data_IF_047475051997
#
_entry.id   IF_047475051997
#
_cell.length_a   1.000
_cell.length_b   1.000
_cell.length_c   1.000
_cell.angle_alpha   90.00
_cell.angle_beta   90.00
_cell.angle_gamma   90.00
#
_symmetry.space_group_name_H-M   'P 1'
#
loop_
_entity.id
_entity.type
_entity.pdbx_description
1 polymer ?
#
# COMPACT_ATOMS: atom_id res chain seq x y z
N UNK A 1 16.91 -70.37 -26.86
CA UNK A 1 16.45 -70.04 -25.44
C UNK A 1 16.00 -68.37 -26.18
N UNK A 2 15.23 -67.88 -25.74
CA UNK A 2 14.24 -66.27 -25.91
C UNK A 2 14.72 -65.80 -24.86
N UNK A 3 14.85 -64.75 -25.20
CA UNK A 3 15.34 -63.43 -23.96
C UNK A 3 14.22 -62.75 -24.12
N UNK A 4 13.46 -62.41 -23.03
CA UNK A 4 12.69 -61.10 -22.79
C UNK A 4 13.10 -60.30 -22.04
N UNK A 5 13.36 -58.79 -22.98
CA UNK A 5 13.73 -58.00 -22.28
C UNK A 5 12.55 -57.36 -21.77
N UNK A 6 12.75 -56.67 -20.63
CA UNK A 6 11.74 -56.00 -19.78
C UNK A 6 12.12 -54.60 -19.89
N UNK A 7 11.28 -53.80 -20.70
CA UNK A 7 11.81 -52.27 -20.52
C UNK A 7 10.72 -51.85 -19.40
N UNK A 8 11.52 -51.31 -18.19
CA UNK A 8 10.91 -50.57 -17.12
C UNK A 8 10.70 -49.47 -17.39
N UNK A 9 9.90 -48.71 -17.65
CA UNK A 9 9.08 -47.36 -17.95
C UNK A 9 9.00 -46.81 -16.70
N UNK A 10 10.62 -45.78 -15.88
CA UNK A 10 10.45 -44.93 -14.77
C UNK A 10 9.69 -43.82 -15.57
N UNK A 11 8.39 -43.65 -15.00
CA UNK A 11 7.52 -42.65 -15.36
C UNK A 11 8.04 -41.41 -14.15
N UNK A 12 8.81 -40.27 -14.38
CA UNK A 12 9.02 -39.61 -13.64
C UNK A 12 7.97 -38.46 -13.20
N UNK A 13 7.08 -38.48 -12.09
CA UNK A 13 6.10 -37.53 -11.40
C UNK A 13 6.87 -36.35 -11.20
N UNK A 14 6.85 -35.17 -12.33
CA UNK A 14 7.09 -34.24 -11.51
C UNK A 14 6.79 -33.46 -10.78
N UNK A 15 6.53 -33.57 -9.20
CA UNK A 15 6.05 -32.97 -8.55
C UNK A 15 6.24 -31.21 -8.20
N UNK A 16 5.15 -30.72 -8.81
CA UNK A 16 5.45 -29.48 -8.67
C UNK A 16 4.85 -28.96 -7.38
N UNK A 17 6.30 -28.50 -6.36
CA UNK A 17 6.03 -27.82 -5.08
C UNK A 17 5.66 -26.81 -5.49
N UNK A 18 3.96 -26.67 -5.55
CA UNK A 18 3.34 -25.32 -5.19
C UNK A 18 4.06 -24.97 -3.79
N UNK A 19 4.60 -23.71 -4.36
CA UNK A 19 5.28 -22.66 -2.97
C UNK A 19 4.37 -21.96 -2.25
N UNK A 20 3.90 -22.76 -1.01
CA UNK A 20 2.85 -21.97 -0.53
C UNK A 20 3.35 -20.56 0.09
N UNK A 21 2.18 -19.48 -0.36
CA UNK A 21 2.20 -18.14 -0.29
C UNK A 21 1.36 -17.69 1.04
N UNK A 22 1.82 -17.48 2.03
CA UNK A 22 1.54 -17.10 3.03
C UNK A 22 0.68 -15.48 3.06
N UNK A 23 0.94 -14.44 2.24
CA UNK A 23 0.57 -13.63 2.33
C UNK A 23 -0.38 -13.40 1.05
N UNK A 24 -0.64 -14.63 0.27
CA UNK A 24 -1.55 -14.38 -1.14
C UNK A 24 -2.91 -14.85 -0.76
N UNK A 25 -3.49 -14.18 0.73
CA UNK A 25 -4.70 -14.09 0.88
C UNK A 25 -5.79 -13.11 0.45
N UNK A 26 -7.01 -13.45 0.50
CA UNK A 26 -8.05 -12.07 0.49
C UNK A 26 -7.49 -10.68 1.16
N UNK A 27 -7.40 -11.36 2.46
CA UNK A 27 -6.86 -10.10 3.45
C UNK A 27 -5.48 -9.51 3.06
N UNK A 28 -4.92 -9.79 2.67
CA UNK A 28 -3.62 -9.37 2.13
C UNK A 28 -3.89 -8.69 0.79
N UNK A 29 -4.72 -9.18 0.09
CA UNK A 29 -5.11 -8.21 -1.19
C UNK A 29 -5.95 -7.21 -1.24
N UNK A 30 -6.63 -7.04 -0.33
CA UNK A 30 -7.69 -5.61 0.11
C UNK A 30 -6.76 -4.46 -0.51
N UNK A 31 -5.60 -4.03 -0.58
CA UNK A 31 -4.82 -2.83 -0.87
C UNK A 31 -4.26 -3.22 -2.04
N UNK A 32 -4.32 -3.67 -2.94
CA UNK A 32 -4.09 -4.27 -4.72
C UNK A 32 -4.22 -2.92 -5.04
N UNK A 33 -5.51 -2.99 -5.18
CA UNK A 33 -6.23 -1.70 -6.28
C UNK A 33 -4.78 -0.17 -6.23
N UNK A 34 -3.98 -0.06 -5.61
CA UNK A 34 -3.04 1.13 -4.86
C UNK A 34 -1.87 0.73 -5.87
N UNK A 35 -1.53 -0.81 -6.53
CA UNK A 35 -0.35 -1.47 -7.18
C UNK A 35 -0.30 -0.82 -8.59
N UNK A 36 1.10 -0.14 -8.58
CA UNK A 36 1.50 0.35 -10.59
C UNK A 36 2.18 1.46 -10.02
N UNK A 37 2.53 2.01 -11.63
CA UNK A 37 3.19 3.28 -11.39
C UNK A 37 1.48 4.34 -11.53
N UNK A 38 1.99 5.27 -11.29
CA UNK A 38 1.14 6.68 -11.35
C UNK A 38 1.64 8.08 -11.18
N UNK A 39 1.10 8.62 -12.13
CA UNK A 39 0.93 9.83 -12.01
C UNK A 39 0.09 10.61 -11.13
N UNK A 40 0.32 11.70 -10.26
CA UNK A 40 -0.60 12.30 -8.96
C UNK A 40 -0.66 13.61 -9.67
N UNK A 41 -1.64 14.04 -9.62
CA UNK A 41 -2.44 15.98 -9.62
C UNK A 41 -3.24 16.07 -8.27
N UNK A 42 -3.03 17.53 -8.12
CA UNK A 42 -3.98 17.76 -6.81
C UNK A 42 -5.48 18.14 -7.53
N UNK A 43 -6.26 18.50 -6.87
CA UNK A 43 -7.69 18.46 -7.28
C UNK A 43 -7.53 19.74 -7.98
N UNK A 44 -6.84 20.74 -8.51
CA UNK A 44 -7.07 21.58 -9.82
C UNK A 44 -6.25 21.43 -11.00
N UNK A 45 -5.92 20.25 -11.00
CA UNK A 45 -4.89 19.88 -11.73
C UNK A 45 -3.69 19.28 -12.38
N UNK A 46 -3.03 20.20 -10.99
CA UNK A 46 -1.26 20.37 -10.76
C UNK A 46 -0.98 19.60 -10.62
N UNK A 47 0.50 18.75 -11.27
CA UNK A 47 1.30 17.83 -10.91
C UNK A 47 1.04 18.07 -9.49
N UNK A 48 0.92 16.60 -8.69
CA UNK A 48 1.70 16.68 -7.16
C UNK A 48 2.94 15.76 -7.62
N UNK A 49 3.37 15.20 -8.47
CA UNK A 49 4.38 13.83 -8.08
C UNK A 49 4.04 12.55 -9.18
N UNK A 50 5.06 11.95 -8.65
CA UNK A 50 4.63 10.47 -9.14
C UNK A 50 4.76 9.53 -8.26
N UNK A 51 4.44 8.30 -8.03
CA UNK A 51 4.31 7.24 -7.21
C UNK A 51 4.87 5.77 -7.93
N UNK A 52 5.40 4.72 -7.25
CA UNK A 52 5.30 3.66 -7.46
C UNK A 52 5.16 2.57 -6.30
N UNK A 53 4.49 1.88 -6.58
CA UNK A 53 3.80 0.91 -6.03
C UNK A 53 3.80 -0.63 -6.29
N UNK A 54 4.71 -1.22 -5.66
CA UNK A 54 5.03 -2.74 -6.04
C UNK A 54 4.68 -3.87 -4.77
N UNK A 55 4.50 -4.68 -5.07
CA UNK A 55 4.45 -5.83 -3.83
C UNK A 55 5.96 -6.55 -3.70
N UNK A 56 6.07 -6.48 -2.90
CA UNK A 56 7.79 -7.61 -2.17
C UNK A 56 7.31 -8.10 -1.18
N UNK A 57 8.62 -9.28 -0.81
CA UNK A 57 8.33 -10.21 0.15
C UNK A 57 7.36 -11.43 0.24
N UNK A 58 7.42 -11.15 -1.18
CA UNK A 58 6.41 -12.81 -1.66
C UNK A 58 5.16 -11.97 -0.98
N UNK A 59 4.34 -11.10 -1.44
CA UNK A 59 3.44 -10.50 -1.51
C UNK A 59 2.55 -9.94 0.13
N UNK A 60 3.75 -9.92 0.93
CA UNK A 60 3.69 -9.71 2.19
C UNK A 60 3.41 -8.19 2.98
N UNK A 61 4.21 -7.15 1.64
CA UNK A 61 4.81 -5.76 1.26
C UNK A 61 4.14 -5.00 0.45
N UNK A 62 3.33 -3.74 0.49
CA UNK A 62 3.06 -3.18 -0.38
C UNK A 62 4.27 -1.99 -0.13
N UNK A 63 5.13 -1.87 -0.82
CA UNK A 63 6.15 -0.73 -1.00
C UNK A 63 5.55 0.55 -1.61
N UNK A 64 5.28 1.44 -1.24
CA UNK A 64 5.26 2.83 -1.92
C UNK A 64 7.10 3.87 -2.12
N UNK A 65 7.16 3.83 -3.19
CA UNK A 65 8.38 4.97 -3.53
C UNK A 65 7.26 6.36 -4.59
N UNK A 66 7.56 7.46 -3.43
CA UNK A 66 7.36 8.93 -3.80
C UNK A 66 7.86 9.82 -4.54
N UNK A 67 7.94 10.30 -5.83
CA UNK A 67 8.43 11.57 -5.93
C UNK A 67 7.99 12.54 -6.48
N UNK A 68 7.60 13.94 -5.37
CA UNK A 68 6.92 14.96 -5.33
C UNK A 68 7.80 15.82 -6.99
N UNK A 69 6.67 16.35 -7.24
CA UNK A 69 7.02 17.59 -8.09
C UNK A 69 7.56 18.66 -7.35
N UNK A 70 7.58 18.58 -6.26
CA UNK A 70 8.72 19.77 -5.63
C UNK A 70 10.31 19.31 -6.07
N UNK A 71 11.12 19.28 -6.65
CA UNK A 71 12.16 18.84 -6.65
C UNK A 71 12.80 18.61 -5.43
N UNK A 72 13.22 17.63 -5.25
CA UNK A 72 14.26 17.27 -4.02
C UNK A 72 13.63 16.68 -3.16
N UNK A 73 12.46 16.36 -2.79
CA UNK A 73 11.57 15.87 -1.96
C UNK A 73 11.00 14.15 -2.62
N UNK A 74 11.14 13.43 -1.74
CA UNK A 74 10.85 12.25 -1.54
C UNK A 74 10.58 11.42 -0.41
N UNK A 75 9.83 10.39 -0.81
CA UNK A 75 9.47 9.37 0.15
C UNK A 75 9.13 7.95 0.02
N UNK A 76 9.29 7.20 0.88
CA UNK A 76 8.73 5.89 1.09
C UNK A 76 8.04 5.33 2.03
N UNK A 77 7.13 4.44 1.88
CA UNK A 77 6.10 3.98 2.21
C UNK A 77 6.02 1.81 2.59
N UNK A 78 6.51 1.55 3.38
CA UNK A 78 5.95 0.02 3.76
C UNK A 78 4.71 -0.52 4.45
N UNK A 79 3.28 -0.94 3.54
CA UNK A 79 2.21 -1.25 4.00
C UNK A 79 2.15 -2.34 4.20
N UNK A 80 1.56 -3.32 5.33
CA UNK A 80 1.36 -5.01 6.02
C UNK A 80 0.72 -4.81 6.37
N UNK A 81 -0.53 -6.17 6.03
CA UNK A 81 -1.56 -6.50 7.15
C UNK A 81 -0.73 -7.17 8.10
N UNK A 82 -0.80 -7.02 9.31
CA UNK A 82 -0.77 -7.00 10.69
C UNK A 82 -1.36 -8.17 11.08
N UNK A 83 -1.38 -9.60 11.09
CA UNK A 83 -2.01 -10.71 11.50
C UNK A 83 -2.68 -10.57 13.06
N UNK A 84 -1.62 -10.14 13.76
CA UNK A 84 -1.84 -10.88 15.13
C UNK A 84 -2.55 -9.34 15.69
N UNK A 85 -3.06 -8.46 14.95
CA UNK A 85 -3.18 -7.24 15.21
C UNK A 85 -4.67 -7.16 14.49
N UNK A 86 -5.11 -8.02 13.62
CA UNK A 86 -5.86 -8.00 12.54
C UNK A 86 -6.20 -6.43 11.65
N UNK A 87 -4.60 -5.66 11.35
CA UNK A 87 -5.04 -4.87 10.78
C UNK A 87 -4.06 -4.39 9.95
N UNK A 88 -4.55 -3.75 8.77
CA UNK A 88 -3.39 -2.90 8.24
C UNK A 88 -2.28 -1.71 8.82
N UNK A 89 -1.41 -1.90 8.12
CA UNK A 89 -0.33 -0.61 8.84
C UNK A 89 0.49 -0.35 8.06
N UNK A 90 1.17 0.79 7.93
CA UNK A 90 1.70 1.90 7.04
C UNK A 90 2.88 2.21 7.58
N UNK A 91 4.10 2.19 7.40
CA UNK A 91 5.18 3.09 7.90
C UNK A 91 5.88 4.09 6.69
N UNK A 92 5.67 5.53 7.13
CA UNK A 92 6.20 5.84 5.71
C UNK A 92 7.02 6.94 6.84
N UNK A 93 8.27 7.41 5.53
CA UNK A 93 9.44 8.10 5.89
C UNK A 93 10.05 8.95 4.57
N UNK A 94 9.75 10.42 4.88
CA UNK A 94 10.98 11.00 3.98
C UNK A 94 11.96 11.26 4.07
N UNK A 95 12.36 12.22 2.89
CA UNK A 95 13.86 12.61 2.80
C UNK A 95 14.22 14.12 3.97
N UNK A 96 13.04 14.28 3.92
CA UNK A 96 13.34 15.25 5.37
C UNK A 96 12.68 15.16 6.65
N UNK A 97 13.00 13.82 7.09
CA UNK A 97 13.17 13.15 8.17
C UNK A 97 11.68 12.76 9.19
N UNK A 98 10.64 13.46 8.10
CA UNK A 98 9.03 13.18 8.80
C UNK A 98 8.72 11.44 8.69
N UNK A 99 8.47 11.10 9.26
CA UNK A 99 7.65 10.09 9.77
C UNK A 99 6.51 9.61 9.77
N UNK A 100 5.28 8.84 9.10
CA UNK A 100 4.30 8.37 9.88
C UNK A 100 3.95 6.56 9.92
N UNK A 101 3.54 6.54 11.46
CA UNK A 101 2.90 4.94 11.51
C UNK A 101 1.34 5.21 11.45
N UNK A 102 0.79 4.74 10.71
CA UNK A 102 -0.89 4.69 10.73
C UNK A 102 -1.16 3.06 10.74
N UNK A 103 -2.43 2.99 11.25
CA UNK A 103 -2.80 1.46 11.26
C UNK A 103 -4.49 1.83 11.30
N UNK A 104 -5.09 1.33 10.19
CA UNK A 104 -6.69 0.63 10.43
C UNK A 104 -7.16 -0.30 9.03
N UNK A 105 -7.91 -0.34 8.44
CA UNK A 105 -8.55 -1.06 7.87
C UNK A 105 -9.29 -1.08 6.60
N UNK A 106 -9.39 -1.65 5.39
CA UNK A 106 -10.70 -1.91 4.22
C UNK A 106 -11.86 -1.32 4.51
N UNK A 107 -12.76 -0.46 4.46
CA UNK A 107 -14.01 -0.46 4.46
C UNK A 107 -14.66 0.27 3.14
N UNK A 108 -15.47 -0.88 2.71
CA UNK A 108 -15.50 -1.05 1.35
C UNK A 108 -14.70 -0.99 0.17
N UNK A 109 -14.97 0.10 -0.39
CA UNK A 109 -13.84 0.15 -1.97
C UNK A 109 -12.43 0.98 -1.32
N UNK A 110 -12.56 1.53 0.16
CA UNK A 110 -10.95 2.61 0.72
C UNK A 110 -10.46 1.61 1.51
N UNK A 111 -9.27 2.09 1.30
CA UNK A 111 -8.44 1.79 2.56
C UNK A 111 -8.32 2.95 3.64
N UNK A 112 -8.58 2.70 4.93
CA UNK A 112 -8.50 4.08 5.64
C UNK A 112 -7.75 3.76 7.20
N UNK A 113 -6.71 5.15 6.74
CA UNK A 113 -5.32 4.51 8.02
C UNK A 113 -5.17 5.71 9.25
N UNK A 114 -5.18 5.98 10.13
CA UNK A 114 -4.65 6.79 11.17
C UNK A 114 -3.55 6.47 11.92
N UNK A 115 -2.59 7.59 12.25
CA UNK A 115 -1.83 7.81 13.36
C UNK A 115 -2.38 7.69 14.82
N UNK A 116 -1.39 7.29 16.02
CA UNK A 116 -2.20 7.52 17.23
C UNK A 116 -2.29 8.96 17.51
N UNK A 117 -2.96 9.53 18.33
CA UNK A 117 -3.50 10.92 19.01
C UNK A 117 -2.00 11.30 19.41
N UNK A 118 -1.36 12.28 19.17
CA UNK A 118 -0.53 12.63 19.70
C UNK A 118 -0.72 14.19 20.01
N UNK A 119 0.08 15.16 20.41
CA UNK A 119 -0.28 16.31 21.62
C UNK A 119 0.25 17.63 20.21
N UNK A 120 -0.13 18.39 19.66
CA UNK A 120 0.02 19.83 18.61
C UNK A 120 1.55 20.50 19.89
N UNK A 121 1.83 21.52 19.36
CA UNK A 121 2.94 22.45 20.38
C UNK A 121 1.67 23.38 21.32
N UNK A 122 0.32 22.98 20.97
CA UNK A 122 -0.45 24.00 22.04
C UNK A 122 -1.08 23.02 23.02
N UNK A 123 -0.29 21.91 22.85
CA UNK A 123 -0.69 20.74 23.75
C UNK A 123 -2.44 20.05 23.49
N UNK A 124 -2.81 20.35 22.45
CA UNK A 124 -4.19 20.09 21.51
C UNK A 124 -3.88 18.53 21.16
N UNK A 125 -4.73 17.33 21.50
CA UNK A 125 -5.01 16.55 20.62
C UNK A 125 -4.67 16.39 19.41
N UNK A 126 -4.06 15.51 18.51
CA UNK A 126 -5.03 15.63 17.08
C UNK A 126 -4.07 14.16 16.33
N UNK A 127 -4.63 13.79 15.03
CA UNK A 127 -3.80 12.98 14.71
C UNK A 127 -3.92 13.18 13.08
N UNK A 128 -3.45 11.90 12.07
CA UNK A 128 -3.35 12.35 11.18
C UNK A 128 -3.95 10.62 10.43
N UNK A 129 -5.39 11.51 9.55
CA UNK A 129 -6.16 10.32 8.96
C UNK A 129 -6.00 9.99 7.22
N UNK A 130 -5.52 9.14 6.35
CA UNK A 130 -5.09 9.06 5.40
C UNK A 130 -6.04 7.76 4.69
N UNK A 131 -7.46 8.22 3.47
CA UNK A 131 -8.14 7.57 3.03
C UNK A 131 -7.36 7.23 1.23
N UNK A 132 -7.28 5.95 1.04
CA UNK A 132 -7.06 6.10 -0.54
C UNK A 132 -8.91 5.34 -0.65
N UNK A 133 -9.37 5.60 -1.74
CA UNK A 133 -10.15 5.50 -2.70
C UNK A 133 -10.24 5.15 -4.02
N UNK A 134 -10.45 3.55 -3.81
CA UNK A 134 -10.78 3.12 -5.37
C UNK A 134 -11.78 3.39 -6.27
N UNK A 135 -11.62 4.39 -7.37
CA UNK A 135 -12.87 4.81 -7.77
C UNK A 135 -12.89 3.81 -9.12
N UNK A 136 -14.26 4.17 -9.61
CA UNK A 136 -14.84 3.35 -11.15
C UNK A 136 -14.01 3.24 -12.14
N UNK A 137 -13.13 3.91 -12.46
CA UNK A 137 -12.43 4.37 -13.67
C UNK A 137 -10.84 3.56 -13.39
N UNK A 138 -10.86 2.92 -12.14
CA UNK A 138 -9.19 2.35 -11.89
C UNK A 138 -8.51 3.64 -10.97
N UNK A 139 -8.71 4.60 -11.57
CA UNK A 139 -8.08 5.79 -10.52
C UNK A 139 -8.22 5.61 -9.32
N UNK A 140 -7.04 5.91 -8.23
CA UNK A 140 -7.08 5.99 -6.60
C UNK A 140 -7.00 7.88 -6.68
N UNK A 141 -7.90 7.75 -5.17
CA UNK A 141 -7.68 9.35 -4.57
C UNK A 141 -7.24 8.98 -3.51
N UNK A 142 -6.06 9.95 -2.88
CA UNK A 142 -5.60 9.54 -1.62
C UNK A 142 -5.74 10.95 -1.10
N UNK A 143 -6.60 11.21 0.24
CA UNK A 143 -7.00 12.07 0.94
C UNK A 143 -6.13 12.08 2.39
N UNK A 144 -5.71 12.96 3.17
CA UNK A 144 -4.76 13.18 4.30
C UNK A 144 -5.13 13.95 4.73
N UNK A 145 -5.53 13.89 6.17
CA UNK A 145 -6.03 15.06 7.06
C UNK A 145 -5.03 14.87 8.19
N UNK A 146 -5.46 16.10 8.57
CA UNK A 146 -4.65 16.62 9.96
C UNK A 146 -6.15 17.22 11.00
N UNK A 147 -6.50 15.99 11.76
CA UNK A 147 -7.77 16.10 12.42
C UNK A 147 -7.42 16.72 14.37
N UNK A 148 -7.68 17.81 14.51
CA UNK A 148 -7.59 18.17 15.99
C UNK A 148 -8.50 18.36 16.85
N UNK A 149 -8.51 17.84 18.08
CA UNK A 149 -9.92 17.93 18.99
C UNK A 149 -11.04 17.14 18.27
N UNK A 150 -10.65 15.95 17.84
CA UNK A 150 -11.88 15.38 16.89
C UNK A 150 -12.91 16.45 16.13
N UNK A 151 -12.77 17.40 15.53
CA UNK A 151 -13.19 18.36 15.06
C UNK A 151 -12.82 19.33 13.68
N UNK A 152 -11.45 19.63 14.16
CA UNK A 152 -11.02 20.89 13.60
C UNK A 152 -9.89 20.10 11.99
N UNK A 153 -10.47 20.28 11.40
CA UNK A 153 -9.93 19.53 9.83
C UNK A 153 -8.74 20.05 9.18
N UNK A 154 -7.97 20.17 8.54
CA UNK A 154 -7.10 20.47 7.59
C UNK A 154 -6.36 19.48 6.95
N UNK A 155 -6.56 19.58 5.75
CA UNK A 155 -6.43 18.79 4.70
C UNK A 155 -4.86 18.91 4.43
N UNK A 156 -3.92 17.76 4.47
CA UNK A 156 -2.89 17.88 4.26
C UNK A 156 -1.87 17.08 2.85
N UNK A 157 -3.39 16.81 2.15
CA UNK A 157 -2.70 16.08 0.92
C UNK A 157 -4.40 15.42 0.39
N UNK A 158 -4.08 16.13 -1.23
CA UNK A 158 -5.47 16.07 -1.98
C UNK A 158 -4.67 15.44 -3.39
N UNK A 159 -4.82 14.00 -3.44
CA UNK A 159 -3.78 13.10 -4.80
C UNK A 159 -4.90 12.71 -5.09
N UNK A 160 -4.91 12.92 -6.61
CA UNK A 160 -6.03 12.54 -7.84
C UNK A 160 -4.80 11.08 -8.43
N UNK A 161 -4.41 9.62 -8.31
CA UNK A 161 -4.12 9.32 -8.78
C UNK A 161 -4.23 8.37 -10.22
N UNK A 162 -3.46 8.44 -11.38
CA UNK A 162 -3.71 8.16 -12.53
C UNK A 162 -2.40 7.21 -12.88
N UNK A 163 -2.93 5.81 -13.97
CA UNK A 163 -2.29 4.80 -13.91
C UNK A 163 -1.18 5.80 -15.06
N UNK A 164 0.48 5.65 -15.00
CA UNK A 164 1.08 6.04 -15.72
C UNK A 164 0.87 4.58 -17.44
N UNK A 165 0.58 5.66 -18.25
CA UNK A 165 0.68 4.36 -19.64
C UNK A 165 2.37 4.13 -19.79
#
# INVERSE_FOLDING_TARGET
>A
MKYILYIILFSTLSMNAHKDCNCCTETHSEFDFWIGNWTVTSPNGTLAGTNVIDKIQDNCVLRENWTSATPGITGTSNNFYNAAKKQWEQIWIDNQGGSLHLKGNRVRNQMILKTDVAKNQNGEPFYHRVTWTKNGDGSVRQYWETITNDKDIVVAFDGLYKKTE
#
